data_IF_463903679645
#
_entry.id   IF_463903679645
#
_cell.length_a   1.000
_cell.length_b   1.000
_cell.length_c   1.000
_cell.angle_alpha   90.00
_cell.angle_beta   90.00
_cell.angle_gamma   90.00
#
_symmetry.space_group_name_H-M   'P 1'
#
loop_
_entity.id
_entity.type
_entity.pdbx_description
1 polymer ?
#
# COMPACT_ATOMS: atom_id res chain seq x y z
N UNK A 1 -1.59 13.05 0.06
CA UNK A 1 -1.46 12.21 0.95
C UNK A 1 -0.72 10.72 0.27
N UNK A 2 -0.22 10.10 1.12
CA UNK A 2 0.09 8.70 0.54
C UNK A 2 -0.99 7.43 1.13
N UNK A 3 -0.93 6.52 0.26
CA UNK A 3 -1.26 4.77 1.11
C UNK A 3 -0.40 3.94 0.13
N UNK A 4 0.63 3.17 0.56
CA UNK A 4 1.31 2.28 0.46
C UNK A 4 1.74 1.07 0.62
N UNK A 5 1.73 0.13 0.39
CA UNK A 5 1.71 -1.89 0.57
C UNK A 5 3.23 -1.92 0.60
N UNK A 6 3.94 -1.34 1.08
CA UNK A 6 5.57 -2.06 0.90
C UNK A 6 5.36 -3.75 1.19
N UNK A 7 6.53 -4.30 0.44
CA UNK A 7 7.18 -5.68 0.78
C UNK A 7 7.14 -5.64 2.09
N UNK A 8 6.50 -6.88 2.86
CA UNK A 8 6.31 -7.21 4.64
C UNK A 8 7.65 -7.61 4.51
N UNK A 9 8.87 -8.26 4.03
CA UNK A 9 9.94 -9.09 4.17
C UNK A 9 9.39 -10.86 5.01
N UNK A 10 8.48 -11.32 4.26
CA UNK A 10 7.73 -12.41 5.05
C UNK A 10 8.22 -13.93 3.72
N UNK A 11 8.85 -13.79 3.19
CA UNK A 11 9.46 -14.64 2.04
C UNK A 11 7.87 -15.39 1.23
N UNK A 12 7.20 -14.57 0.87
CA UNK A 12 5.80 -15.04 0.77
C UNK A 12 5.89 -15.94 -0.55
N UNK A 13 7.00 -16.10 -1.16
CA UNK A 13 7.08 -17.29 -2.45
C UNK A 13 7.33 -18.52 -2.05
N UNK A 14 8.13 -18.50 -0.87
CA UNK A 14 8.56 -19.95 -0.47
C UNK A 14 8.05 -20.24 0.56
N UNK A 15 7.47 -20.01 1.64
CA UNK A 15 6.61 -20.51 2.69
C UNK A 15 5.12 -21.14 2.29
N UNK A 16 4.71 -20.46 1.49
CA UNK A 16 3.24 -21.04 0.81
C UNK A 16 3.04 -22.42 0.08
N UNK A 17 2.07 -23.39 0.49
CA UNK A 17 2.14 -24.72 0.48
C UNK A 17 1.93 -25.06 -1.06
N UNK A 18 2.48 -26.23 -1.65
CA UNK A 18 2.56 -26.23 -3.23
C UNK A 18 1.08 -26.31 -3.43
N UNK A 19 0.31 -25.50 -4.21
CA UNK A 19 -1.05 -25.63 -5.40
C UNK A 19 -0.30 -26.10 -6.43
N UNK A 20 -0.69 -26.98 -6.95
CA UNK A 20 -0.09 -28.06 -8.23
C UNK A 20 -0.45 -26.94 -9.29
N UNK A 21 0.43 -26.81 -10.26
CA UNK A 21 0.15 -25.68 -11.57
C UNK A 21 0.47 -24.26 -11.65
N UNK A 22 0.50 -23.47 -10.70
CA UNK A 22 0.91 -22.27 -10.80
C UNK A 22 2.21 -21.54 -10.52
N UNK A 23 3.37 -21.58 -10.95
CA UNK A 23 4.05 -21.01 -10.84
C UNK A 23 3.95 -19.57 -9.73
N UNK A 24 3.70 -19.22 -8.55
CA UNK A 24 3.57 -18.54 -7.63
C UNK A 24 4.90 -17.57 -7.79
N UNK A 25 4.57 -16.25 -8.36
CA UNK A 25 4.86 -14.99 -8.37
C UNK A 25 6.15 -14.74 -7.16
N UNK A 26 7.18 -14.34 -7.32
CA UNK A 26 7.98 -13.45 -5.69
C UNK A 26 7.81 -12.49 -5.79
N UNK A 27 7.36 -11.81 -4.25
CA UNK A 27 7.48 -10.01 -4.29
C UNK A 27 9.16 -9.94 -4.31
N UNK A 28 9.76 -8.78 -4.96
CA UNK A 28 10.73 -8.49 -5.15
C UNK A 28 11.10 -7.40 -3.58
N UNK A 29 12.09 -7.63 -3.01
CA UNK A 29 13.09 -7.36 -1.81
C UNK A 29 12.02 -7.78 -0.29
N UNK A 30 10.98 -9.03 -0.86
CA UNK A 30 10.03 -9.52 0.34
C UNK A 30 11.19 -10.83 1.15
N UNK A 31 12.60 -10.61 0.81
CA UNK A 31 12.91 -11.94 2.04
C UNK A 31 14.86 -11.25 2.04
N UNK A 32 15.16 -10.38 2.33
CA UNK A 32 15.80 -9.71 2.53
C UNK A 32 16.57 -10.00 4.23
N UNK A 33 17.64 -9.87 4.19
CA UNK A 33 18.82 -10.15 5.63
C UNK A 33 18.30 -8.88 6.73
N UNK A 34 18.40 -8.77 7.67
CA UNK A 34 17.88 -7.63 8.67
C UNK A 34 18.47 -6.09 8.20
N UNK A 35 19.76 -6.22 7.68
CA UNK A 35 20.62 -4.86 7.90
C UNK A 35 20.13 -4.43 6.44
N UNK A 36 19.71 -5.11 5.25
CA UNK A 36 19.55 -4.76 3.55
C UNK A 36 18.14 -4.30 4.29
N UNK A 37 17.25 -5.11 4.81
CA UNK A 37 15.85 -4.66 4.90
C UNK A 37 15.57 -3.62 5.39
N UNK A 38 16.29 -3.19 6.61
CA UNK A 38 16.69 -1.77 7.07
C UNK A 38 16.78 -0.11 6.32
N UNK A 39 17.71 -0.85 5.26
CA UNK A 39 18.33 -0.43 4.38
C UNK A 39 17.20 -0.02 3.30
N UNK A 40 16.53 -0.70 2.84
CA UNK A 40 14.89 -0.53 1.92
C UNK A 40 14.23 0.33 2.24
N UNK A 41 14.20 -0.07 3.80
CA UNK A 41 12.74 0.25 4.42
C UNK A 41 13.36 1.95 4.61
N UNK A 42 14.83 2.77 4.67
CA UNK A 42 15.07 3.97 4.74
C UNK A 42 15.17 4.77 3.61
N UNK A 43 15.55 3.72 2.39
CA UNK A 43 15.33 4.05 0.72
C UNK A 43 14.14 4.60 0.80
N UNK A 44 12.83 4.02 0.69
CA UNK A 44 11.34 4.09 0.75
C UNK A 44 10.70 5.00 1.04
N UNK A 45 10.93 5.23 2.47
CA UNK A 45 10.82 6.26 3.52
C UNK A 45 11.43 7.30 3.42
N UNK A 46 12.06 7.65 2.91
CA UNK A 46 12.57 8.80 2.58
C UNK A 46 12.49 9.22 1.19
N UNK A 47 11.81 8.74 -0.03
CA UNK A 47 11.02 8.70 -0.81
C UNK A 47 9.83 9.63 -0.20
N UNK A 48 9.14 8.88 0.51
CA UNK A 48 7.90 8.81 0.66
C UNK A 48 7.54 10.30 1.82
N UNK A 49 8.92 10.87 2.41
CA UNK A 49 8.93 12.45 3.36
C UNK A 49 9.12 13.08 2.45
N UNK A 50 9.94 13.27 1.39
CA UNK A 50 10.45 13.58 0.61
C UNK A 50 9.31 14.50 -0.69
N UNK A 51 8.61 13.61 -0.84
CA UNK A 51 7.54 13.81 -1.63
C UNK A 51 5.84 13.92 -1.32
N UNK A 52 5.95 14.15 0.05
CA UNK A 52 4.16 14.41 0.50
C UNK A 52 4.07 14.94 2.06
N UNK A 53 3.65 15.60 1.81
CA UNK A 53 3.66 16.96 3.17
C UNK A 53 2.13 16.30 4.16
N UNK A 54 1.14 15.64 3.32
CA UNK A 54 -0.23 15.02 3.92
C UNK A 54 -0.05 13.99 4.79
N UNK A 55 -1.14 13.62 5.08
CA UNK A 55 -1.21 11.60 5.84
C UNK A 55 -0.36 10.90 4.84
N UNK A 56 0.03 9.76 5.61
CA UNK A 56 0.86 8.72 5.37
C UNK A 56 0.00 7.55 5.57
N UNK A 57 -0.28 6.52 5.08
CA UNK A 57 -0.61 5.33 5.47
C UNK A 57 -0.13 4.38 4.98
N UNK A 58 0.38 3.42 5.63
CA UNK A 58 1.98 2.24 5.43
C UNK A 58 1.33 0.92 6.06
N UNK A 59 1.09 -0.02 4.79
CA UNK A 59 0.69 -1.01 5.58
C UNK A 59 1.68 -2.01 5.81
N UNK A 60 1.95 -2.85 6.82
CA UNK A 60 2.86 -3.12 7.48
C UNK A 60 2.60 -4.97 7.97
N UNK A 61 3.82 -5.86 8.02
CA UNK A 61 3.39 -6.58 8.68
C UNK A 61 3.42 -6.64 10.64
N UNK A 62 2.93 -6.97 11.02
CA UNK A 62 3.36 -7.42 12.58
C UNK A 62 4.72 -7.41 12.83
N UNK A 63 5.81 -8.21 12.51
CA UNK A 63 6.66 -8.71 12.07
C UNK A 63 7.62 -7.36 12.30
N UNK A 64 7.25 -6.99 11.05
CA UNK A 64 8.32 -6.04 10.54
C UNK A 64 7.91 -4.51 11.37
N UNK A 65 6.87 -4.23 11.91
CA UNK A 65 6.18 -3.26 12.36
C UNK A 65 7.52 -2.48 13.15
N UNK A 66 8.22 -2.91 14.01
CA UNK A 66 8.84 -2.00 14.95
C UNK A 66 10.23 -1.62 14.01
N UNK A 67 10.38 -1.94 12.87
CA UNK A 67 11.58 -1.58 12.18
C UNK A 67 11.07 -0.51 11.72
N UNK A 68 9.61 -0.58 10.42
CA UNK A 68 9.23 0.30 9.87
C UNK A 68 9.07 1.63 10.58
N UNK A 69 8.63 1.86 12.13
CA UNK A 69 8.08 3.01 12.57
C UNK A 69 9.09 3.24 13.09
N UNK A 70 10.14 2.98 13.64
CA UNK A 70 11.00 3.35 14.25
C UNK A 70 12.06 3.88 12.79
N UNK A 71 12.21 3.28 11.54
CA UNK A 71 12.82 3.90 10.37
C UNK A 71 12.08 5.36 9.93
N UNK A 72 10.64 5.57 9.92
CA UNK A 72 9.84 6.72 9.76
C UNK A 72 10.07 7.70 10.66
N UNK A 73 10.37 7.52 11.75
CA UNK A 73 10.08 8.55 13.16
C UNK A 73 11.85 9.28 13.25
N UNK A 74 12.81 7.75 12.65
CA UNK A 74 13.74 8.89 12.71
C UNK A 74 14.08 9.95 11.51
N UNK A 75 13.36 9.33 11.00
CA UNK A 75 13.82 10.16 9.45
C UNK A 75 12.63 10.99 9.36
N UNK A 76 11.54 11.42 10.66
CA UNK A 76 11.23 12.91 10.93
C UNK A 76 9.40 12.64 10.91
N UNK A 77 8.98 11.61 10.28
CA UNK A 77 7.67 11.28 10.64
C UNK A 77 7.04 11.16 11.71
N UNK A 78 6.04 12.25 12.26
CA UNK A 78 5.14 11.62 13.32
C UNK A 78 3.89 10.78 13.23
N UNK A 79 4.11 9.98 14.10
CA UNK A 79 3.29 8.52 14.42
C UNK A 79 2.37 8.93 15.36
N UNK A 80 1.06 8.99 14.50
CA UNK A 80 -0.35 9.38 15.08
C UNK A 80 -1.11 8.77 15.62
N UNK A 81 -1.23 7.26 14.79
CA UNK A 81 -1.90 6.27 15.20
C UNK A 81 -1.77 4.67 15.08
N UNK A 82 -1.96 4.01 15.05
CA UNK A 82 -2.16 2.69 14.73
C UNK A 82 -3.20 2.09 13.78
N UNK A 83 -4.13 1.91 12.88
CA UNK A 83 -5.16 1.72 12.16
C UNK A 83 -4.89 -0.08 11.84
N UNK A 84 -6.35 -0.41 12.33
CA UNK A 84 -5.86 -2.45 12.85
C UNK A 84 -6.94 -2.24 11.41
N UNK A 85 -6.42 -2.80 10.54
CA UNK A 85 -7.11 -3.79 9.16
C UNK A 85 -7.60 -5.19 9.59
N UNK A 86 -8.82 -5.26 10.65
CA UNK A 86 -9.78 -6.76 10.90
C UNK A 86 -10.20 -7.35 9.67
N UNK A 87 -9.84 -8.44 9.32
CA UNK A 87 -10.46 -9.02 8.25
C UNK A 87 -11.66 -10.09 8.63
N UNK A 88 -12.44 -10.64 7.65
CA UNK A 88 -13.76 -10.99 8.04
C UNK A 88 -13.58 -12.45 8.07
N UNK A 89 -12.22 -13.00 7.56
CA UNK A 89 -11.74 -14.30 8.00
C UNK A 89 -10.19 -14.78 8.49
N UNK A 90 -9.80 -14.99 9.29
CA UNK A 90 -7.94 -15.23 9.68
C UNK A 90 -7.83 -16.36 8.34
N UNK A 91 -6.07 -16.22 7.97
CA UNK A 91 -5.24 -16.90 7.40
C UNK A 91 -4.73 -18.01 8.37
N UNK A 92 -5.21 -19.28 7.63
CA UNK A 92 -4.60 -20.47 8.60
C UNK A 92 -3.53 -20.49 8.22
N UNK A 93 -2.44 -20.77 9.42
CA UNK A 93 -1.06 -20.83 9.24
C UNK A 93 -0.51 -21.57 10.35
N UNK A 94 0.98 -21.78 10.36
CA UNK A 94 1.21 -22.76 11.56
C UNK A 94 1.43 -22.22 12.86
N UNK A 95 1.12 -20.98 13.32
CA UNK A 95 1.06 -20.14 14.20
C UNK A 95 0.01 -20.60 15.29
N UNK A 96 0.17 -20.48 16.51
CA UNK A 96 -0.58 -20.62 17.54
C UNK A 96 -2.27 -20.01 17.41
N UNK A 97 -1.73 -18.52 17.14
CA UNK A 97 -3.10 -17.50 16.91
C UNK A 97 -2.89 -17.65 15.42
N UNK A 98 -4.33 -17.62 14.61
CA UNK A 98 -4.43 -17.51 13.44
C UNK A 98 -4.50 -15.77 13.06
N UNK A 99 -3.67 -15.25 11.82
CA UNK A 99 -3.63 -14.07 11.54
C UNK A 99 -5.24 -13.31 10.91
N UNK A 100 -5.97 -12.48 11.79
CA UNK A 100 -7.12 -11.56 11.11
C UNK A 100 -7.08 -10.57 11.06
N UNK A 101 -5.48 -9.73 11.13
CA UNK A 101 -5.53 -8.53 10.76
C UNK A 101 -4.39 -7.61 10.30
N UNK A 102 -4.42 -6.82 9.75
CA UNK A 102 -2.97 -6.05 9.22
C UNK A 102 -2.70 -4.60 10.11
N UNK A 103 -1.74 -4.08 10.57
CA UNK A 103 -1.77 -2.82 11.14
C UNK A 103 -0.89 -1.71 10.33
N UNK A 104 -1.62 -0.99 10.31
CA UNK A 104 -1.60 0.68 8.69
C UNK A 104 -0.83 1.48 9.75
N UNK A 105 0.19 2.00 9.64
CA UNK A 105 0.95 3.12 10.26
C UNK A 105 0.13 4.11 9.62
N UNK A 106 -0.13 4.83 10.81
CA UNK A 106 -0.75 6.26 10.20
C UNK A 106 -0.21 7.49 10.77
N UNK A 107 0.56 8.65 10.30
CA UNK A 107 0.99 9.64 10.40
C UNK A 107 1.52 10.50 9.11
N UNK A 108 2.09 11.52 9.31
CA UNK A 108 2.79 12.76 8.66
C UNK A 108 3.97 13.15 8.80
N UNK A 109 4.69 13.36 8.31
CA UNK A 109 5.84 14.65 8.39
C UNK A 109 5.69 15.75 9.21
N UNK A 110 6.85 15.35 10.28
CA UNK A 110 6.68 16.08 11.60
C UNK A 110 6.84 17.75 10.97
N UNK A 111 5.31 18.56 11.23
CA UNK A 111 5.52 19.82 11.44
C UNK A 111 4.63 20.41 9.96
N UNK A 112 4.28 19.70 9.49
CA UNK A 112 3.41 19.34 8.29
C UNK A 112 1.65 19.22 9.12
N UNK A 113 0.75 19.84 7.99
CA UNK A 113 -0.48 19.34 7.65
C UNK A 113 -1.17 17.78 7.28
N UNK A 114 -1.57 17.17 8.81
CA UNK A 114 -1.88 15.99 7.87
C UNK A 114 -3.55 15.92 7.16
N UNK A 115 -4.05 17.04 6.78
CA UNK A 115 -5.34 17.22 6.17
C UNK A 115 -6.31 16.79 6.48
N UNK A 116 -6.78 16.26 8.08
CA UNK A 116 -7.54 15.55 8.03
C UNK A 116 -9.33 16.21 7.56
N UNK A 117 -10.11 15.24 6.55
CA UNK A 117 -11.36 15.39 6.41
C UNK A 117 -12.32 14.71 6.71
N UNK A 118 -12.17 13.81 7.24
CA UNK A 118 -13.21 12.87 8.34
C UNK A 118 -14.15 13.30 9.37
N UNK A 119 -14.99 12.84 9.94
CA UNK A 119 -15.56 13.08 11.19
C UNK A 119 -14.41 12.15 12.40
N UNK A 120 -15.36 12.58 13.41
CA UNK A 120 -14.30 12.37 14.64
C UNK A 120 -15.25 10.90 15.42
N UNK A 121 -15.98 10.41 14.65
CA UNK A 121 -16.47 9.14 15.33
C UNK A 121 -15.99 7.69 14.44
N UNK A 122 -14.76 7.80 13.80
CA UNK A 122 -13.88 6.96 13.53
C UNK A 122 -13.21 6.61 14.53
N UNK A 123 -13.48 4.89 14.88
CA UNK A 123 -12.61 4.41 15.15
C UNK A 123 -11.11 3.66 13.85
N UNK A 124 -10.10 3.18 15.28
CA UNK A 124 -8.86 3.06 14.36
C UNK A 124 -8.87 1.38 14.13
N UNK A 125 -10.11 0.34 14.49
CA UNK A 125 -10.56 -0.56 13.86
C UNK A 125 -11.36 -0.30 12.98
N UNK A 126 -10.41 -1.11 11.78
CA UNK A 126 -11.64 -1.00 10.46
C UNK A 126 -11.92 -2.44 9.92
N UNK A 127 -13.26 -3.07 10.24
CA UNK A 127 -13.34 -4.22 9.96
C UNK A 127 -14.13 -4.18 8.57
N UNK A 128 -13.16 -4.31 7.02
CA UNK A 128 -13.34 -4.82 5.87
C UNK A 128 -13.19 -6.09 5.50
N UNK A 129 -14.11 -6.46 4.51
CA UNK A 129 -13.91 -7.85 3.94
C UNK A 129 -12.46 -7.97 3.26
N UNK A 130 -11.87 -9.16 3.17
CA UNK A 130 -10.45 -9.18 2.21
C UNK A 130 -11.85 -9.44 1.08
N UNK A 131 -11.25 -9.29 -0.48
CA UNK A 131 -11.47 -9.55 -1.81
C UNK A 131 -11.53 -11.29 -1.98
N UNK A 132 -13.12 -11.37 -2.55
CA UNK A 132 -12.82 -12.42 -2.92
C UNK A 132 -12.20 -13.47 -3.68
N UNK A 133 -10.99 -14.10 -3.52
CA UNK A 133 -9.52 -14.61 -4.44
C UNK A 133 -9.35 -14.16 -5.32
N UNK A 134 -8.25 -13.45 -5.58
CA UNK A 134 -7.94 -12.49 -6.88
C UNK A 134 -6.96 -13.36 -7.63
N UNK A 135 -7.46 -13.78 -9.03
CA UNK A 135 -6.76 -14.30 -9.81
C UNK A 135 -5.69 -12.66 -10.34
N UNK A 136 -5.67 -12.24 -9.91
CA UNK A 136 -4.89 -10.39 -10.48
C UNK A 136 -3.69 -10.21 -9.68
N UNK A 137 -3.91 -10.90 -8.23
CA UNK A 137 -2.84 -10.31 -7.31
C UNK A 137 -2.79 -11.32 -6.06
N UNK A 138 -2.04 -11.88 -5.49
CA UNK A 138 -2.15 -12.51 -4.32
C UNK A 138 -2.38 -11.67 -2.88
N UNK A 139 -1.82 -10.01 -2.94
CA UNK A 139 -1.82 -9.67 -1.67
C UNK A 139 -2.69 -8.26 -2.20
N UNK A 140 -3.74 -8.39 -2.89
CA UNK A 140 -4.48 -7.17 -3.06
C UNK A 140 -5.00 -6.55 -2.19
N UNK A 141 -5.12 -5.15 -1.79
CA UNK A 141 -5.70 -4.73 -1.07
C UNK A 141 -7.11 -4.33 -1.01
N UNK A 142 -8.39 -4.13 -0.18
CA UNK A 142 -9.61 -4.12 -0.50
C UNK A 142 -10.03 -2.50 -1.42
N UNK A 143 -10.70 -2.11 -2.08
CA UNK A 143 -10.76 -1.00 -1.96
C UNK A 143 -11.36 0.05 -1.12
N UNK A 144 -11.96 -0.52 -0.66
CA UNK A 144 -13.24 -0.29 0.74
C UNK A 144 -11.73 0.45 1.94
N UNK A 145 -10.59 -0.40 1.76
CA UNK A 145 -10.11 0.19 2.78
C UNK A 145 -8.76 1.29 2.38
N UNK A 146 -8.66 1.29 0.86
CA UNK A 146 -8.30 2.75 0.32
C UNK A 146 -8.68 3.73 0.19
N UNK A 147 -10.09 3.52 -0.31
CA UNK A 147 -10.92 4.55 -0.02
C UNK A 147 -11.18 5.42 0.97
N UNK A 148 -11.45 4.52 2.19
CA UNK A 148 -11.65 5.02 3.49
C UNK A 148 -10.26 6.04 3.77
N UNK A 149 -9.07 5.45 3.87
CA UNK A 149 -7.89 6.41 3.62
C UNK A 149 -7.84 7.71 2.78
N UNK A 150 -8.30 7.76 1.66
CA UNK A 150 -8.16 8.59 0.78
C UNK A 150 -9.19 9.73 1.36
N UNK A 151 -10.57 9.14 1.42
CA UNK A 151 -11.47 9.93 1.66
C UNK A 151 -11.37 11.10 3.19
N UNK A 152 -10.69 10.27 4.33
CA UNK A 152 -10.20 10.91 5.43
C UNK A 152 -9.35 12.11 5.51
N UNK A 153 -8.16 11.74 4.40
CA UNK A 153 -7.29 12.69 4.39
C UNK A 153 -6.81 12.95 3.19
N UNK A 154 -8.05 13.48 2.53
CA UNK A 154 -7.86 14.08 0.87
C UNK A 154 -9.16 14.78 0.37
N UNK A 155 -9.19 15.72 -0.21
CA UNK A 155 -10.16 16.26 -1.10
C UNK A 155 -10.05 15.57 -2.59
N UNK A 156 -11.38 15.78 -3.52
CA UNK A 156 -11.45 15.48 -4.70
C UNK A 156 -10.45 16.63 -5.65
N UNK A 157 -9.72 15.73 -6.42
CA UNK A 157 -8.99 16.31 -7.33
C UNK A 157 -7.16 16.19 -6.38
N UNK A 158 -7.25 16.23 -4.89
CA UNK A 158 -5.70 15.65 -4.69
C UNK A 158 -5.10 15.08 -5.35
N UNK A 159 -3.46 14.81 -5.07
CA UNK A 159 -2.92 13.85 -5.16
C UNK A 159 -3.05 12.69 -3.95
N UNK A 160 -2.86 11.49 -4.65
CA UNK A 160 -2.41 10.06 -3.94
C UNK A 160 -1.57 9.12 -4.33
N UNK A 161 -0.05 9.56 -3.52
CA UNK A 161 0.69 8.75 -4.10
C UNK A 161 1.01 7.13 -3.42
N UNK A 162 1.36 5.97 -4.22
CA UNK A 162 1.85 4.91 -3.67
C UNK A 162 2.80 4.63 -4.68
N UNK A 163 4.12 4.25 -3.29
CA UNK A 163 5.22 3.40 -3.99
C UNK A 163 5.48 2.56 -4.72
N UNK A 164 4.47 1.47 -4.02
CA UNK A 164 4.44 0.27 -4.60
C UNK A 164 3.24 -0.46 -4.89
N UNK A 165 2.51 0.20 -6.04
CA UNK A 165 1.39 0.14 -6.58
C UNK A 165 0.97 -0.99 -7.39
N UNK A 166 1.46 -2.34 -7.38
CA UNK A 166 0.92 -3.77 -7.49
C UNK A 166 0.28 -3.61 -8.27
N UNK A 167 -1.22 -4.36 -8.36
CA UNK A 167 -2.17 -4.56 -8.92
C UNK A 167 -2.92 -3.22 -9.06
N UNK A 168 -2.53 -1.75 -9.11
CA UNK A 168 -3.45 -0.67 -9.27
C UNK A 168 -4.78 -0.48 -8.17
N UNK A 169 -4.58 -1.19 -6.55
CA UNK A 169 -5.97 -1.06 -5.93
C UNK A 169 -6.14 1.02 -6.00
N UNK A 170 -4.89 1.03 -5.34
CA UNK A 170 -4.66 2.58 -4.92
C UNK A 170 -5.27 3.47 -6.02
N UNK A 171 -4.72 3.28 -7.17
CA UNK A 171 -5.27 3.47 -8.69
C UNK A 171 -6.68 3.60 -8.91
N UNK A 172 -7.12 2.48 -8.84
CA UNK A 172 -8.69 2.46 -8.87
C UNK A 172 -9.39 3.28 -7.51
N UNK A 173 -8.76 3.20 -6.69
CA UNK A 173 -9.52 3.99 -5.61
C UNK A 173 -9.78 5.59 -5.69
N UNK A 174 -8.35 5.65 -6.28
CA UNK A 174 -8.09 7.34 -6.08
C UNK A 174 -9.32 7.66 -7.42
N UNK A 175 -9.45 7.00 -8.17
CA UNK A 175 -10.20 7.26 -9.75
C UNK A 175 -11.55 7.15 -9.30
N UNK A 176 -11.80 6.27 -8.78
CA UNK A 176 -13.32 6.59 -8.34
C UNK A 176 -13.92 7.49 -7.13
N UNK A 177 -12.61 7.86 -6.19
CA UNK A 177 -13.23 8.94 -4.82
C UNK A 177 -12.80 10.35 -5.89
N UNK A 178 -12.56 10.23 -7.17
CA UNK A 178 -12.20 11.56 -7.62
C UNK A 178 -10.49 12.23 -7.52
N UNK A 179 -9.77 11.68 -6.82
CA UNK A 179 -8.19 11.75 -7.04
C UNK A 179 -7.56 11.59 -7.53
N UNK A 180 -6.45 12.19 -7.91
CA UNK A 180 -4.91 11.90 -8.93
C UNK A 180 -4.06 10.62 -8.52
N UNK A 181 -3.73 9.57 -8.20
CA UNK A 181 -3.22 9.12 -8.21
C UNK A 181 -1.71 8.78 -9.07
N UNK A 182 -0.38 8.64 -8.32
CA UNK A 182 1.01 8.90 -8.77
C UNK A 182 1.57 7.67 -8.28
N UNK A 183 1.81 6.24 -8.93
CA UNK A 183 2.25 4.99 -8.31
C UNK A 183 3.35 4.69 -9.17
N UNK A 184 3.95 3.75 -8.66
CA UNK A 184 5.50 3.29 -8.76
C UNK A 184 5.83 1.63 -9.26
N UNK A 185 5.45 0.78 -9.22
CA UNK A 185 5.75 -0.50 -9.44
C UNK A 185 7.04 -0.90 -10.87
N UNK A 186 7.99 -1.78 -10.16
CA UNK A 186 8.79 -2.63 -10.47
C UNK A 186 8.79 -3.85 -11.40
N UNK A 187 7.71 -4.74 -11.19
CA UNK A 187 7.08 -5.77 -12.05
C UNK A 187 6.91 -5.45 -13.63
N UNK A 188 7.02 -5.26 -14.48
CA UNK A 188 6.28 -4.66 -15.61
C UNK A 188 5.10 -5.52 -16.04
N UNK A 189 4.81 -6.71 -15.28
CA UNK A 189 3.39 -7.48 -15.40
C UNK A 189 2.66 -6.59 -14.61
N UNK A 190 2.59 -6.03 -13.49
CA UNK A 190 1.81 -5.87 -12.44
C UNK A 190 1.56 -3.96 -13.25
N UNK A 191 2.65 -3.32 -13.84
CA UNK A 191 2.24 -2.00 -14.43
C UNK A 191 0.86 -2.61 -15.76
N UNK A 192 1.31 -3.84 -16.07
CA UNK A 192 0.39 -3.88 -17.13
C UNK A 192 -0.92 -3.98 -16.57
N UNK A 193 -0.95 -5.09 -15.68
CA UNK A 193 -2.53 -5.56 -14.83
C UNK A 193 -2.93 -3.98 -14.68
N UNK A 194 -2.16 -3.12 -13.69
CA UNK A 194 -2.91 -1.75 -13.10
C UNK A 194 -3.11 -0.89 -14.23
N UNK A 195 -2.23 -0.62 -15.48
CA UNK A 195 -3.18 -0.30 -16.38
C UNK A 195 -4.24 -0.60 -17.21
N UNK A 196 -4.31 -1.85 -17.38
CA UNK A 196 -5.62 -3.23 -17.47
C UNK A 196 -6.92 -2.64 -17.04
N UNK A 197 -6.58 -2.89 -15.64
CA UNK A 197 -8.03 -2.36 -14.53
C UNK A 197 -8.23 -1.15 -14.64
N UNK A 198 -7.44 -0.31 -14.75
CA UNK A 198 -8.05 1.30 -14.99
C UNK A 198 -8.76 1.21 -16.08
N UNK A 199 -8.20 0.99 -17.20
CA UNK A 199 -9.02 1.32 -18.90
C UNK A 199 -10.00 0.48 -18.53
N UNK A 200 -10.29 -0.89 -18.32
CA UNK A 200 -11.63 -1.40 -17.53
C UNK A 200 -12.45 -0.48 -16.83
N UNK A 201 -12.41 -0.25 -15.99
CA UNK A 201 -12.85 0.43 -14.96
C UNK A 201 -13.34 2.20 -15.85
N UNK A 202 -12.74 2.85 -16.02
CA UNK A 202 -12.67 4.07 -16.56
C UNK A 202 -13.40 4.16 -18.02
N UNK A 203 -13.34 3.12 -18.86
CA UNK A 203 -13.57 2.96 -20.45
C UNK A 203 -12.34 3.34 -21.10
N UNK A 204 -11.20 4.45 -20.59
CA UNK A 204 -10.07 5.23 -20.91
C UNK A 204 -9.17 4.44 -21.71
N UNK A 205 -8.67 4.73 -22.49
CA UNK A 205 -7.11 4.38 -23.26
C UNK A 205 -5.94 4.82 -21.96
N UNK A 206 -4.83 3.79 -21.26
CA UNK A 206 -4.02 4.44 -20.46
C UNK A 206 -2.89 4.80 -22.01
N UNK A 207 -2.10 5.78 -22.05
CA UNK A 207 -1.15 5.89 -22.98
C UNK A 207 0.08 5.94 -22.47
N UNK A 208 0.55 5.10 -23.15
CA UNK A 208 2.77 4.91 -23.12
C UNK A 208 3.92 6.07 -23.51
N UNK A 209 3.93 6.73 -22.33
CA UNK A 209 4.96 7.68 -22.41
C UNK A 209 6.22 7.39 -22.99
N UNK A 210 6.63 7.26 -23.85
CA UNK A 210 8.25 6.66 -24.21
C UNK A 210 9.13 8.14 -23.11
N UNK A 211 10.05 7.71 -22.92
CA UNK A 211 11.31 8.12 -22.50
C UNK A 211 12.11 9.40 -23.28
N UNK A 212 12.06 10.91 -23.32
CA UNK A 212 12.58 11.47 -23.78
C UNK A 212 11.55 12.83 -24.75
N UNK A 213 10.43 12.69 -24.29
CA UNK A 213 9.29 13.91 -24.26
C UNK A 213 9.18 15.14 -23.15
N UNK A 214 9.95 15.57 -23.50
CA UNK A 214 9.93 16.80 -22.29
C UNK A 214 8.73 17.68 -22.69
N UNK A 215 7.71 17.18 -22.05
CA UNK A 215 6.29 18.16 -22.11
C UNK A 215 6.66 19.65 -21.28
N UNK A 216 7.25 20.48 -21.87
CA UNK A 216 6.94 21.91 -21.57
C UNK A 216 5.81 22.47 -21.21
#
# INVERSE_FOLDING_TARGET
>A
MAFTDPPYNVDYGHHGGQQRGSRRRTIANDSLAPEQWEAFCRAWARNLLSHVDGALYVCMSTREWPTVSRVLEELGAHWSDTIIWAKDRFVLGRADYQRQYEPIWYGWKEGADHHWCGDRDQGDVWTIERPAGSELHPTMKPLALVERAIENSSRAGDLVLDLFLGSGSTLIAAERTGRVCYGTELDPHYCHVAAARWEAFTGLKAEKVEKGVETR
#
